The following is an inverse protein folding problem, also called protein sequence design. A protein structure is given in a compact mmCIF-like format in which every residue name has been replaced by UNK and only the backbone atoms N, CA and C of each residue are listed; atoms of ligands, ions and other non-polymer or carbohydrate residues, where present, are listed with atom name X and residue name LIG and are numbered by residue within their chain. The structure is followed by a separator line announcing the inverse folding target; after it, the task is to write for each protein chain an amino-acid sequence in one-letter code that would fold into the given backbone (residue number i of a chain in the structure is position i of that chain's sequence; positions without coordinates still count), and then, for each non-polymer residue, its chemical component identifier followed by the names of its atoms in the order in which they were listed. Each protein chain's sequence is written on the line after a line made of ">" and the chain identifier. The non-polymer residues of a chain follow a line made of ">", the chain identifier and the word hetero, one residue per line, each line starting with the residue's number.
data_IF_365664782937
#
_entry.id   IF_365664782937
#
_cell.length_a   1.000
_cell.length_b   1.000
_cell.length_c   1.000
_cell.angle_alpha   90.00
_cell.angle_beta   90.00
_cell.angle_gamma   90.00
#
_symmetry.space_group_name_H-M   'P 1'
#
loop_
_entity.id
_entity.type
_entity.pdbx_description
1 polymer ?
#
# COMPACT_ATOMS: atom_id res chain seq x y z
N UNK A 1 1.13 0.17 -8.60
CA UNK A 1 2.84 -0.31 -8.37
C UNK A 1 3.52 0.57 -7.97
N UNK A 2 3.92 2.07 -8.25
CA UNK A 2 4.52 3.39 -7.74
C UNK A 2 4.01 4.14 -7.32
N UNK A 3 3.40 4.03 -5.90
CA UNK A 3 2.97 4.94 -5.29
C UNK A 3 3.48 5.33 -4.15
N UNK A 4 4.42 4.45 -3.71
CA UNK A 4 5.03 4.31 -1.67
C UNK A 4 5.95 5.70 -1.86
N UNK A 5 6.15 6.45 -2.94
CA UNK A 5 6.59 7.40 -2.57
C UNK A 5 6.24 8.81 -2.19
N UNK A 6 4.67 8.92 -2.90
CA UNK A 6 3.77 9.96 -2.75
C UNK A 6 3.49 9.59 -0.57
N UNK A 7 3.47 8.22 -0.32
CA UNK A 7 2.43 8.72 1.30
C UNK A 7 4.22 8.87 2.41
N UNK A 8 5.39 8.16 1.97
CA UNK A 8 6.84 8.04 2.57
C UNK A 8 6.99 9.50 2.12
N UNK A 9 6.85 10.68 1.24
CA UNK A 9 7.16 11.82 1.68
C UNK A 9 5.76 13.00 2.11
N UNK A 10 5.05 12.14 2.56
CA UNK A 10 3.69 13.03 3.59
C UNK A 10 3.03 12.44 4.78
N UNK A 11 4.25 11.72 4.99
CA UNK A 11 3.90 10.40 6.20
C UNK A 11 2.83 11.42 7.29
N UNK A 12 3.83 11.93 7.55
CA UNK A 12 2.87 13.61 8.85
C UNK A 12 1.82 13.72 8.45
N UNK A 13 0.91 14.02 6.62
CA UNK A 13 -0.34 14.53 7.00
C UNK A 13 -0.61 13.83 5.31
N UNK A 14 -1.84 12.63 5.95
CA UNK A 14 -2.37 11.69 5.43
C UNK A 14 -3.63 12.20 4.31
N UNK A 15 -3.78 13.61 4.75
CA UNK A 15 -5.10 14.30 3.62
C UNK A 15 -4.14 14.62 2.40
N UNK A 16 -2.70 15.03 2.57
CA UNK A 16 -2.37 15.81 1.36
C UNK A 16 -1.68 14.39 0.92
N UNK A 17 -1.43 13.26 1.31
CA UNK A 17 -0.76 11.90 0.93
C UNK A 17 -1.70 11.69 -0.02
N UNK A 18 -3.22 11.23 0.60
CA UNK A 18 -4.06 10.89 -0.39
C UNK A 18 -4.43 11.34 -1.17
N UNK A 19 -4.29 13.06 -1.09
CA UNK A 19 -5.10 13.89 -2.28
C UNK A 19 -3.81 13.77 -3.84
N UNK A 20 -2.57 13.93 -3.25
CA UNK A 20 -1.74 13.60 -4.07
C UNK A 20 -1.60 12.24 -4.33
N UNK A 21 -2.00 11.36 -4.02
CA UNK A 21 -1.86 9.73 -4.30
C UNK A 21 -3.03 9.52 -5.51
N UNK A 22 -4.20 10.41 -5.39
CA UNK A 22 -5.02 10.72 -6.52
C UNK A 22 -4.37 11.35 -7.74
N UNK A 23 -3.78 12.36 -7.69
CA UNK A 23 -2.94 13.11 -8.77
C UNK A 23 -2.30 12.29 -9.32
N UNK A 24 -1.18 11.69 -8.42
CA UNK A 24 -0.24 10.60 -9.45
C UNK A 24 -0.76 9.83 -10.40
N UNK A 25 -1.69 9.46 -9.42
CA UNK A 25 -2.66 8.08 -10.57
C UNK A 25 -3.34 8.65 -12.03
N UNK A 26 -3.76 9.96 -11.55
CA UNK A 26 -3.73 10.85 -12.97
C UNK A 26 -3.29 10.77 -14.05
N UNK A 27 -1.75 10.73 -14.19
CA UNK A 27 -0.72 11.09 -14.48
C UNK A 27 -0.20 10.11 -15.33
N UNK A 28 -1.10 8.30 -15.08
CA UNK A 28 -1.04 7.14 -15.57
C UNK A 28 -2.60 6.36 -16.02
N UNK A 29 -3.24 6.55 -15.26
CA UNK A 29 -4.97 5.99 -14.81
C UNK A 29 -5.41 6.76 -14.20
N UNK A 30 -6.69 7.31 -15.46
CA UNK A 30 -7.69 8.20 -14.50
C UNK A 30 -8.89 7.37 -14.04
N UNK A 31 -8.98 6.23 -14.50
CA UNK A 31 -10.59 5.68 -13.69
C UNK A 31 -10.69 5.63 -12.90
N UNK A 32 -11.64 5.87 -11.96
CA UNK A 32 -12.34 6.11 -10.77
C UNK A 32 -11.65 5.21 -9.52
N UNK A 33 -11.60 4.09 -10.36
CA UNK A 33 -11.34 2.49 -9.08
C UNK A 33 -9.79 2.93 -9.19
N UNK A 34 -9.14 3.31 -10.17
CA UNK A 34 -7.86 3.10 -9.98
C UNK A 34 -7.30 4.04 -9.39
N UNK A 35 -7.93 5.76 -9.38
CA UNK A 35 -7.51 6.60 -8.42
C UNK A 35 -7.84 6.55 -7.08
N UNK A 36 -8.93 5.61 -6.43
CA UNK A 36 -9.66 5.73 -5.28
C UNK A 36 -8.99 4.41 -4.45
N UNK A 37 -8.09 3.33 -5.57
CA UNK A 37 -7.07 2.12 -4.91
C UNK A 37 -6.01 2.99 -4.59
N UNK A 38 -5.08 4.17 -4.94
CA UNK A 38 -4.38 5.10 -4.95
C UNK A 38 -4.60 5.65 -3.23
N UNK A 39 -5.65 6.40 -3.00
CA UNK A 39 -6.18 6.88 -2.33
C UNK A 39 -6.24 6.14 -1.05
N UNK A 40 -7.05 5.22 -0.95
CA UNK A 40 -7.33 4.29 -0.35
C UNK A 40 -5.79 3.39 0.38
N UNK A 41 -5.08 2.83 -0.83
CA UNK A 41 -3.58 2.50 -0.54
C UNK A 41 -2.77 3.18 0.39
N UNK A 42 -2.85 4.92 -0.17
CA UNK A 42 -1.81 5.81 0.36
C UNK A 42 -2.29 6.12 2.38
N UNK A 43 -3.40 5.83 2.64
CA UNK A 43 -4.25 5.90 3.50
C UNK A 43 -3.27 4.70 4.28
N UNK A 44 -3.49 3.70 4.19
CA UNK A 44 -3.12 2.76 4.76
C UNK A 44 -1.42 2.26 4.91
N UNK A 45 -0.95 3.23 4.08
CA UNK A 45 0.70 2.87 4.04
C UNK A 45 1.18 3.99 5.16
N UNK A 46 0.34 5.11 4.97
CA UNK A 46 0.26 6.30 6.11
C UNK A 46 0.00 6.08 7.34
N UNK A 47 -1.12 4.72 7.78
CA UNK A 47 -1.05 4.38 9.18
C UNK A 47 -0.10 3.44 9.42
N UNK A 48 0.76 2.65 8.73
CA UNK A 48 1.55 1.41 8.54
C UNK A 48 2.81 2.07 9.27
N UNK A 49 3.41 3.57 8.19
CA UNK A 49 4.34 4.34 8.73
C UNK A 49 4.29 5.13 10.16
N UNK A 50 3.08 5.22 10.71
CA UNK A 50 2.45 6.06 11.78
C UNK A 50 2.90 4.79 13.34
N UNK A 51 3.12 3.62 12.81
CA UNK A 51 2.84 2.38 13.77
C UNK A 51 2.02 1.85 14.00
N UNK A 52 0.10 2.54 13.48
CA UNK A 52 -0.43 1.74 13.27
C UNK A 52 -0.62 -0.02 13.36
N UNK A 53 -1.42 -0.57 14.30
CA UNK A 53 -1.49 -2.25 14.27
C UNK A 53 -2.31 -2.30 12.61
N UNK A 54 -1.94 -3.89 12.68
CA UNK A 54 -2.47 -4.45 11.59
C UNK A 54 -4.11 -4.74 11.83
N UNK A 55 -4.76 -4.50 13.15
CA UNK A 55 -6.27 -4.96 13.08
C UNK A 55 -6.83 -3.77 12.99
N UNK A 56 -5.96 -2.64 13.20
CA UNK A 56 -6.26 -1.27 13.07
C UNK A 56 -6.46 -0.69 11.47
N UNK A 57 -5.32 -0.97 11.14
CA UNK A 57 -4.97 -0.88 9.39
C UNK A 57 -5.94 -1.58 8.63
N UNK A 58 -6.35 -3.01 9.34
CA UNK A 58 -7.65 -3.01 8.42
C UNK A 58 -8.82 -3.08 8.70
N UNK A 59 -9.18 -2.36 9.78
CA UNK A 59 -10.73 -1.86 10.47
C UNK A 59 -11.33 -1.76 9.04
N UNK A 60 -12.54 -1.92 9.14
CA UNK A 60 -13.75 -1.54 7.91
C UNK A 60 -13.53 0.05 7.78
N UNK A 61 -13.10 0.42 6.44
CA UNK A 61 -13.03 2.01 6.35
C UNK A 61 -11.85 2.28 6.99
N UNK A 62 -11.23 1.71 7.03
CA UNK A 62 -9.61 2.42 7.41
C UNK A 62 -9.57 3.94 7.11
N UNK A 63 -9.44 4.86 7.95
CA UNK A 63 -8.86 6.07 7.51
C UNK A 63 -8.15 6.88 9.10
N UNK A 64 -7.07 7.34 8.31
CA UNK A 64 -5.97 7.89 9.14
C UNK A 64 -6.65 9.69 9.53
N UNK A 65 -6.07 10.26 11.04
CA UNK A 65 -6.64 11.23 10.83
C UNK A 65 -6.32 12.33 10.17
N UNK A 66 -7.39 13.07 9.49
CA UNK A 66 -7.48 13.87 8.49
C UNK A 66 -7.82 13.40 7.22
N UNK A 67 -8.34 12.10 6.92
CA UNK A 67 -9.01 11.54 6.26
C UNK A 67 -10.48 11.23 6.28
N UNK A 68 -11.31 11.47 5.54
CA UNK A 68 -12.65 11.21 5.92
C UNK A 68 -13.16 10.65 4.79
N UNK A 69 -13.65 9.51 4.42
CA UNK A 69 -14.13 8.63 3.39
C UNK A 69 -15.73 9.23 2.84
N UNK A 70 -16.40 9.52 3.65
CA UNK A 70 -17.90 10.68 4.03
C UNK A 70 -17.59 11.85 3.17
N UNK A 71 -16.73 12.69 3.14
CA UNK A 71 -16.27 13.91 2.43
C UNK A 71 -16.29 13.52 0.84
N UNK A 72 -15.49 12.49 0.45
CA UNK A 72 -15.45 11.98 -0.86
C UNK A 72 -15.48 10.66 -0.44
N UNK A 73 -16.26 9.49 -0.76
CA UNK A 73 -16.72 8.27 -0.83
C UNK A 73 -15.63 7.61 -2.09
N UNK A 74 -15.47 6.66 -1.58
CA UNK A 74 -14.75 5.76 -2.55
C UNK A 74 -15.12 4.99 -3.35
N UNK A 75 -14.66 4.82 -4.82
CA UNK A 75 -15.69 4.15 -5.49
C UNK A 75 -16.04 2.42 -5.31
N UNK A 76 -17.58 1.93 -5.88
CA UNK A 76 -17.88 1.03 -4.93
C UNK A 76 -16.88 -0.14 -4.88
N UNK A 77 -16.37 -0.25 -6.36
CA UNK A 77 -15.21 -1.54 -6.11
C UNK A 77 -14.00 -1.16 -4.68
N UNK A 78 -13.15 -0.44 -4.70
CA UNK A 78 -12.72 -0.10 -3.74
C UNK A 78 -13.43 0.30 -2.21
N UNK A 79 -14.46 0.74 -2.13
CA UNK A 79 -15.61 0.59 -1.16
C UNK A 79 -15.12 -0.70 -0.05
N UNK A 80 -15.90 -1.83 -1.28
CA UNK A 80 -15.68 -3.43 -0.43
C UNK A 80 -14.80 -3.73 -0.32
N UNK A 81 -13.33 -3.51 -0.92
CA UNK A 81 -12.08 -3.95 -0.42
C UNK A 81 -11.96 -3.56 0.94
N UNK A 82 -12.36 -1.79 1.25
CA UNK A 82 -11.81 -0.95 2.02
C UNK A 82 -13.17 -1.12 3.65
N UNK A 83 -14.20 -1.93 3.33
CA UNK A 83 -14.85 -3.47 3.90
C UNK A 83 -14.53 -4.36 4.44
N UNK A 84 -13.38 -4.75 3.68
CA UNK A 84 -12.49 -5.86 4.15
C UNK A 84 -13.35 -7.34 3.44
N UNK A 85 -13.45 -7.03 2.20
CA UNK A 85 -14.35 -8.01 1.13
C UNK A 85 -13.18 -9.19 1.21
N UNK A 86 -11.91 -9.15 1.70
CA UNK A 86 -10.56 -10.06 1.04
C UNK A 86 -11.01 -11.05 2.47
N UNK A 87 -11.28 -10.35 3.63
CA UNK A 87 -11.02 -11.39 4.46
C UNK A 87 -11.53 -12.94 4.94
N UNK A 88 -12.95 -12.80 4.08
CA UNK A 88 -13.12 -14.31 4.22
C UNK A 88 -13.36 -15.09 2.76
N UNK A 89 -12.49 -14.89 2.12
CA UNK A 89 -11.95 -15.45 0.83
C UNK A 89 -10.99 -16.46 0.74
N UNK A 90 -11.13 -17.67 0.50
CA UNK A 90 -9.88 -18.66 0.15
C UNK A 90 -9.07 -17.83 -0.60
N UNK A 91 -7.93 -18.76 -1.24
CA UNK A 91 -6.91 -18.39 -2.24
C UNK A 91 -7.49 -18.60 -3.78
N UNK A 92 -8.35 -19.38 -3.49
CA UNK A 92 -8.85 -19.78 -4.89
C UNK A 92 -10.20 -18.97 -5.23
N UNK A 93 -10.34 -18.36 -4.65
CA UNK A 93 -11.71 -16.68 -5.00
C UNK A 93 -10.67 -15.58 -5.23
N UNK A 94 -9.29 -15.57 -4.64
CA UNK A 94 -8.85 -13.92 -5.19
C UNK A 94 -8.40 -14.07 -6.63
N UNK A 95 -8.36 -13.37 -6.73
CA UNK A 95 -7.58 -12.88 -8.27
C UNK A 95 -6.46 -12.28 -8.33
N UNK A 96 -4.73 -12.40 -9.27
CA UNK A 96 -3.77 -11.22 -9.22
C UNK A 96 -3.57 -11.24 -10.58
N UNK A 97 -4.88 -10.07 -11.22
CA UNK A 97 -4.37 -9.38 -12.43
C UNK A 97 -4.28 -8.08 -12.47
N UNK A 98 -3.84 -8.04 -13.38
CA UNK A 98 -3.12 -7.10 -13.55
C UNK A 98 -4.43 -5.48 -13.57
N UNK A 99 -5.89 -5.83 -13.34
CA UNK A 99 -6.94 -5.33 -12.53
C UNK A 99 -6.80 -4.59 -11.65
N UNK A 100 -6.60 -3.21 -11.68
CA UNK A 100 -6.00 -2.84 -10.11
C UNK A 100 -7.25 -2.80 -8.69
N UNK A 101 -8.45 -3.58 -9.16
CA UNK A 101 -9.01 -3.89 -7.86
C UNK A 101 -8.46 -5.46 -7.54
N UNK A 102 -8.56 -6.26 -8.39
CA UNK A 102 -8.01 -7.95 -8.24
C UNK A 102 -6.51 -7.50 -7.65
N UNK A 103 -5.54 -6.88 -8.12
CA UNK A 103 -4.37 -6.73 -7.59
C UNK A 103 -4.25 -5.55 -5.95
N UNK A 104 -5.09 -5.07 -5.69
CA UNK A 104 -4.96 -4.42 -4.47
C UNK A 104 -5.60 -5.55 -3.59
N UNK A 105 -7.14 -6.09 -3.73
CA UNK A 105 -7.26 -6.91 -3.00
C UNK A 105 -6.56 -8.40 -2.69
N UNK A 106 -5.74 -8.29 -3.44
CA UNK A 106 -5.40 -10.27 -3.49
C UNK A 106 -3.92 -9.50 -2.60
N UNK A 107 -3.16 -8.28 -2.65
CA UNK A 107 -2.27 -7.12 -1.59
C UNK A 107 -2.41 -7.50 -0.63
N UNK A 108 -3.60 -7.19 -0.12
CA UNK A 108 -4.47 -7.00 1.15
C UNK A 108 -4.87 -8.58 1.91
N UNK A 109 -5.42 -8.99 1.14
CA UNK A 109 -5.48 -10.55 1.69
C UNK A 109 -4.27 -11.19 1.60
N UNK A 110 -3.67 -11.13 1.10
CA UNK A 110 -1.89 -11.68 1.24
C UNK A 110 -1.71 -11.37 2.39
N UNK A 111 -1.84 -9.75 2.90
CA UNK A 111 -1.04 -8.96 3.86
C UNK A 111 -1.92 -9.55 5.26
N UNK A 112 -3.25 -9.79 5.59
CA UNK A 112 -4.02 -10.26 5.87
C UNK A 112 -3.68 -11.63 6.55
N UNK A 113 -3.94 -12.57 5.75
CA UNK A 113 -3.53 -14.04 5.80
C UNK A 113 -1.64 -13.96 6.52
N UNK A 114 -1.46 -13.20 6.50
CA UNK A 114 0.54 -13.74 7.09
C UNK A 114 0.72 -12.83 7.96
N UNK A 115 1.91 -13.42 8.79
CA UNK A 115 2.35 -12.77 9.96
C UNK A 115 3.94 -12.23 9.58
N UNK A 116 4.50 -12.59 8.54
CA UNK A 116 6.07 -12.08 8.31
C UNK A 116 5.62 -11.44 7.07
N UNK A 117 6.95 -10.63 6.75
CA UNK A 117 6.79 -10.18 5.37
C UNK A 117 7.29 -11.55 4.52
N UNK A 118 7.95 -12.39 4.42
CA UNK A 118 8.33 -13.48 3.79
C UNK A 118 6.97 -14.10 3.15
N UNK A 119 6.21 -14.34 4.55
CA UNK A 119 5.24 -15.61 4.25
C UNK A 119 3.77 -14.29 3.55
N UNK A 120 3.71 -13.66 3.87
CA UNK A 120 2.49 -12.55 2.59
C UNK A 120 3.24 -12.03 1.34
N UNK A 121 4.74 -12.13 0.90
CA UNK A 121 4.90 -12.27 -0.23
C UNK A 121 5.18 -13.54 -1.17
N UNK A 122 5.18 -14.61 -0.21
CA UNK A 122 5.29 -16.03 -1.34
C UNK A 122 3.58 -16.09 -1.70
N UNK A 123 2.84 -15.60 -0.40
CA UNK A 123 1.43 -15.74 -1.10
C UNK A 123 1.06 -15.14 -2.09
N UNK A 124 1.31 -13.60 -2.27
CA UNK A 124 1.11 -12.95 -3.14
C UNK A 124 1.61 -13.18 -4.61
N UNK A 125 2.72 -13.63 -4.57
CA UNK A 125 3.46 -13.94 -6.14
C UNK A 125 3.13 -15.72 -6.27
N UNK A 126 2.46 -16.70 -5.13
CA UNK A 126 2.14 -18.03 -5.66
C UNK A 126 0.42 -17.89 -6.18
N UNK A 127 0.05 -16.73 -6.51
CA UNK A 127 -1.33 -16.24 -7.05
C UNK A 127 -1.33 -16.83 -8.24
N UNK A 128 -0.28 -16.38 -8.89
CA UNK A 128 0.43 -16.33 -10.05
C UNK A 128 -0.50 -15.37 -11.01
N UNK A 129 -0.80 -14.88 -12.09
CA UNK A 129 -1.16 -14.36 -13.12
C UNK A 129 -0.22 -12.84 -13.12
N UNK A 130 -0.35 -11.79 -12.48
CA UNK A 130 0.28 -10.49 -12.61
C UNK A 130 1.04 -10.76 -11.40
N UNK A 131 2.15 -11.41 -10.86
CA UNK A 131 2.29 -11.54 -9.76
C UNK A 131 3.25 -11.12 -9.26
N UNK A 132 4.23 -9.98 -10.20
CA UNK A 132 4.79 -8.73 -10.29
C UNK A 132 4.55 -7.90 -9.62
N UNK A 133 3.34 -7.27 -10.10
CA UNK A 133 2.61 -6.66 -9.80
C UNK A 133 1.89 -6.61 -8.79
N UNK A 134 1.44 -7.27 -8.09
CA UNK A 134 0.77 -8.00 -6.82
C UNK A 134 1.73 -8.22 -5.58
N UNK A 135 2.98 -8.48 -5.92
CA UNK A 135 4.00 -8.58 -4.99
C UNK A 135 4.53 -7.26 -5.23
N UNK A 136 4.62 -6.32 -5.78
CA UNK A 136 4.91 -4.96 -5.58
C UNK A 136 3.99 -3.88 -4.74
N UNK A 137 2.65 -4.27 -5.02
CA UNK A 137 2.15 -3.36 -4.09
C UNK A 137 2.01 -4.19 -2.69
N UNK A 138 1.85 -5.49 -2.46
CA UNK A 138 1.99 -5.95 -1.18
C UNK A 138 3.22 -5.67 -0.39
N UNK A 139 4.56 -5.81 -0.90
CA UNK A 139 5.74 -4.98 -0.62
C UNK A 139 5.71 -3.54 0.17
N UNK A 140 4.87 -3.00 -0.91
CA UNK A 140 4.96 -1.30 -0.21
C UNK A 140 4.33 -1.36 1.16
N UNK A 141 3.10 -2.27 1.16
CA UNK A 141 2.74 -1.84 2.45
C UNK A 141 3.39 -2.45 3.59
N UNK A 142 3.51 -3.89 3.26
CA UNK A 142 4.50 -4.84 4.41
C UNK A 142 5.58 -4.08 4.54
N UNK A 143 6.37 -3.66 3.55
CA UNK A 143 7.25 -2.91 4.26
C UNK A 143 7.61 -1.73 4.61
N UNK A 144 6.18 -0.78 4.66
CA UNK A 144 6.65 0.47 5.41
C UNK A 144 5.68 -0.11 7.11
N UNK A 145 5.09 -1.75 7.32
CA UNK A 145 4.77 -2.16 8.46
C UNK A 145 5.82 -3.07 9.08
N UNK A 146 6.46 -3.57 8.94
CA UNK A 146 7.19 -4.99 9.05
C UNK A 146 9.04 -4.38 9.11
N UNK A 147 8.72 -3.27 8.25
CA UNK A 147 10.25 -2.38 8.15
C UNK A 147 11.08 -3.59 7.69
N UNK A 148 12.25 -2.67 6.54
CA UNK A 148 13.41 -3.51 6.23
C UNK A 148 14.19 -4.79 6.48
N UNK A 149 14.05 -4.52 7.98
CA UNK A 149 15.23 -5.86 8.69
C UNK A 149 13.93 -7.09 8.28
N UNK A 150 12.78 -6.76 8.28
CA UNK A 150 11.69 -7.77 8.24
C UNK A 150 11.34 -8.79 6.83
N UNK A 151 12.57 -8.46 5.72
CA UNK A 151 12.25 -8.44 4.70
C UNK A 151 14.11 -9.45 4.60
N UNK A 152 14.12 -10.58 3.96
CA UNK A 152 15.23 -11.56 4.22
C UNK A 152 15.80 -11.12 3.41
N UNK A 153 17.41 -11.43 4.22
CA UNK A 153 18.54 -10.49 3.71
C UNK A 153 19.01 -11.08 2.66
N UNK A 154 18.99 -12.31 1.72
CA UNK A 154 19.02 -13.11 0.74
C UNK A 154 18.46 -12.31 -0.34
N UNK A 155 17.44 -11.48 0.01
CA UNK A 155 16.35 -11.02 -0.98
C UNK A 155 16.75 -9.68 -1.22
N UNK A 156 17.25 -9.12 -0.13
CA UNK A 156 17.67 -7.85 -0.07
C UNK A 156 19.13 -7.66 -1.07
N UNK A 157 20.44 -8.41 -0.88
CA UNK A 157 21.32 -8.60 -1.92
C UNK A 157 20.74 -8.60 -2.95
N UNK A 158 20.10 -9.20 -3.84
CA UNK A 158 19.69 -9.24 -5.23
C UNK A 158 18.44 -8.17 -5.64
N UNK A 159 18.49 -7.22 -5.17
CA UNK A 159 17.98 -6.16 -5.67
C UNK A 159 18.79 -5.42 -6.39
N UNK A 160 18.54 -4.89 -7.20
CA UNK A 160 19.08 -4.36 -8.23
C UNK A 160 19.69 -3.09 -7.70
N UNK A 161 20.09 -2.17 -7.41
CA UNK A 161 20.24 -0.55 -7.27
C UNK A 161 19.89 -0.31 -5.49
N UNK A 162 19.95 -1.07 -4.59
CA UNK A 162 19.18 -1.57 -3.91
C UNK A 162 19.94 -0.20 -2.56
N UNK A 163 21.34 -0.30 -2.65
CA UNK A 163 21.40 1.32 -2.05
C UNK A 163 20.95 2.66 -2.90
N UNK A 164 20.58 3.20 -3.85
CA UNK A 164 20.44 3.96 -4.57
C UNK A 164 18.93 3.83 -3.45
N UNK A 165 18.00 2.93 -3.99
CA UNK A 165 16.65 2.56 -3.57
C UNK A 165 16.28 3.41 -1.81
N UNK A 166 17.27 2.62 -1.25
CA UNK A 166 17.18 3.70 0.18
C UNK A 166 17.76 4.63 0.42
N UNK A 167 18.93 5.23 -0.32
CA UNK A 167 19.10 6.59 -0.15
C UNK A 167 17.56 7.42 -0.69
N UNK A 168 17.53 7.23 -1.56
CA UNK A 168 16.31 7.88 -1.99
C UNK A 168 14.86 7.94 -1.23
N UNK A 169 14.56 6.02 -0.74
CA UNK A 169 13.62 6.51 0.34
C UNK A 169 13.62 7.33 1.60
N UNK A 170 15.06 7.15 2.33
CA UNK A 170 15.49 8.38 3.08
C UNK A 170 15.29 9.83 3.09
N UNK A 171 15.46 10.12 1.85
CA UNK A 171 15.44 11.49 1.72
C UNK A 171 13.92 11.72 0.85
N UNK A 172 13.49 11.25 1.19
CA UNK A 172 11.90 11.48 0.84
C UNK A 172 11.11 11.36 1.85
N UNK A 173 12.13 9.92 2.81
CA UNK A 173 11.26 10.92 4.36
C UNK A 173 11.61 12.00 4.95
N UNK A 174 12.79 11.93 5.13
CA UNK A 174 13.50 13.61 5.54
C UNK A 174 12.69 14.81 4.89
N UNK A 175 11.87 14.92 3.79
CA UNK A 175 11.45 15.80 3.06
C UNK A 175 10.37 16.02 4.02
N UNK A 176 9.57 15.28 4.90
CA UNK A 176 8.67 15.69 5.52
C UNK A 176 8.62 15.72 7.12
N UNK A 177 9.68 16.38 7.41
CA UNK A 177 10.43 16.51 8.44
C UNK A 177 10.71 17.82 8.24
N UNK A 178 10.99 18.10 6.83
CA UNK A 178 11.93 19.30 6.79
C UNK A 178 10.58 20.66 6.34
N UNK A 179 9.22 20.26 5.85
CA UNK A 179 8.57 21.05 5.63
C UNK A 179 7.58 21.54 6.90
N UNK A 180 7.58 21.29 8.32
CA UNK A 180 7.32 21.92 9.50
C UNK A 180 8.03 22.53 10.12
N UNK A 181 9.52 22.78 9.49
CA UNK A 181 10.15 23.64 10.05
C UNK A 181 10.37 25.42 9.75
N UNK A 182 9.34 25.66 7.77
CA UNK A 182 8.86 26.51 7.79
C UNK A 182 7.65 27.29 7.68
#
# INVERSE_FOLDING_TARGET
>A
MRLAPVPLSYARDASEAVRLAAESSRTTHAAPEAIDACRYFAALIVGALRGQDKSELLASQFAPEGVDWRAVPLAPAIARIADGSFKNRGEDEIRASGYVVHTLEAALWAFFNSETFQDGALLTVNLGEDADTTGAVYGQLAGAYYGVDAIPEGWRRRIAMGAEIESLASRLHGLDGARDAE
#
